data_IF_193673262893
#
_entry.id   IF_193673262893
#
_cell.length_a   1.000
_cell.length_b   1.000
_cell.length_c   1.000
_cell.angle_alpha   90.00
_cell.angle_beta   90.00
_cell.angle_gamma   90.00
#
_symmetry.space_group_name_H-M   'P 1'
#
loop_
_entity.id
_entity.type
_entity.pdbx_description
1 polymer ?
#
# COMPACT_ATOMS: atom_id res chain seq x y z
N UNK A 1 -2.58 -67.99 -45.88
CA UNK A 1 -2.20 -66.41 -46.53
C UNK A 1 -3.01 -65.40 -46.08
N UNK A 2 -2.13 -64.26 -46.36
CA UNK A 2 -2.66 -63.15 -46.82
C UNK A 2 -3.77 -62.24 -47.64
N UNK A 3 -5.13 -61.95 -47.54
CA UNK A 3 -5.08 -60.37 -47.79
C UNK A 3 -6.92 -60.38 -47.94
N UNK A 4 -7.02 -59.10 -47.06
CA UNK A 4 -8.41 -58.37 -47.14
C UNK A 4 -7.82 -56.76 -47.01
N UNK A 5 -8.26 -56.26 -47.75
CA UNK A 5 -8.17 -54.65 -47.90
C UNK A 5 -9.59 -53.87 -47.75
N UNK A 6 -9.12 -53.10 -46.85
CA UNK A 6 -9.72 -51.54 -46.79
C UNK A 6 -11.56 -51.48 -47.42
N UNK A 7 -11.89 -50.90 -46.95
CA UNK A 7 -13.28 -49.82 -47.14
C UNK A 7 -14.67 -49.70 -46.96
N UNK A 8 -14.50 -48.53 -45.61
CA UNK A 8 -16.27 -47.56 -45.93
C UNK A 8 -17.16 -47.69 -44.55
N UNK A 9 -17.13 -46.88 -43.71
CA UNK A 9 -18.15 -46.28 -43.67
C UNK A 9 -19.30 -46.55 -42.52
N UNK A 10 -19.43 -46.21 -41.51
CA UNK A 10 -20.54 -46.18 -40.46
C UNK A 10 -20.70 -45.22 -40.38
N UNK A 11 -21.82 -44.78 -40.69
CA UNK A 11 -22.67 -43.51 -40.25
C UNK A 11 -23.27 -44.32 -38.67
N UNK A 12 -23.41 -42.96 -37.33
CA UNK A 12 -24.29 -43.20 -36.77
C UNK A 12 -24.52 -42.29 -35.77
N UNK A 13 -25.37 -41.04 -36.06
CA UNK A 13 -26.28 -40.55 -35.31
C UNK A 13 -25.76 -39.32 -34.44
N UNK A 14 -26.21 -38.00 -34.96
CA UNK A 14 -26.33 -36.60 -33.86
C UNK A 14 -27.10 -37.39 -32.52
N UNK A 15 -25.82 -36.56 -31.52
CA UNK A 15 -26.90 -35.87 -30.63
C UNK A 15 -26.26 -34.32 -29.86
N UNK A 16 -27.05 -33.69 -30.11
CA UNK A 16 -26.53 -32.35 -29.77
C UNK A 16 -26.86 -32.31 -28.11
N UNK A 17 -25.23 -32.42 -27.27
CA UNK A 17 -24.77 -31.93 -26.58
C UNK A 17 -25.17 -30.39 -26.60
N UNK A 18 -26.22 -29.94 -25.43
CA UNK A 18 -26.40 -28.41 -25.27
C UNK A 18 -25.19 -28.18 -24.46
N UNK A 19 -23.93 -27.66 -25.18
CA UNK A 19 -23.03 -26.83 -24.80
C UNK A 19 -23.68 -25.31 -24.75
N UNK A 20 -24.27 -24.93 -23.14
CA UNK A 20 -24.82 -23.91 -22.97
C UNK A 20 -23.38 -22.41 -22.90
N UNK A 21 -23.35 -21.85 -24.21
CA UNK A 21 -22.44 -20.68 -24.68
C UNK A 21 -21.64 -20.77 -23.34
N UNK A 22 -20.50 -20.79 -22.50
CA UNK A 22 -19.98 -20.21 -21.91
C UNK A 22 -20.47 -18.22 -22.33
N UNK A 23 -21.28 -17.75 -21.66
CA UNK A 23 -21.80 -16.06 -21.66
C UNK A 23 -20.22 -15.72 -21.17
N UNK A 24 -19.22 -15.10 -22.05
CA UNK A 24 -18.01 -14.21 -21.40
C UNK A 24 -18.77 -13.56 -20.69
N UNK A 25 -18.22 -13.34 -19.46
CA UNK A 25 -19.25 -12.40 -18.53
C UNK A 25 -18.23 -10.89 -19.12
N UNK A 26 -18.87 -10.30 -19.86
CA UNK A 26 -18.30 -8.90 -19.66
C UNK A 26 -18.54 -8.16 -18.82
N UNK A 27 -17.46 -7.74 -18.09
CA UNK A 27 -17.42 -7.10 -17.05
C UNK A 27 -18.54 -6.20 -16.94
N UNK A 28 -19.23 -5.93 -16.09
CA UNK A 28 -20.37 -4.78 -16.10
C UNK A 28 -19.52 -3.34 -16.64
N UNK A 29 -19.96 -3.14 -17.55
CA UNK A 29 -18.92 -1.44 -17.50
C UNK A 29 -19.07 -0.31 -16.16
N UNK A 30 -18.07 0.16 -16.38
CA UNK A 30 -18.33 1.21 -15.03
C UNK A 30 -19.20 2.28 -15.42
N UNK A 31 -20.45 2.43 -15.04
CA UNK A 31 -21.92 3.85 -14.64
C UNK A 31 -21.20 4.17 -13.58
N UNK A 32 -21.72 5.91 -13.73
CA UNK A 32 -21.97 6.49 -12.73
C UNK A 32 -22.42 6.07 -11.70
N UNK A 33 -23.42 5.53 -11.56
CA UNK A 33 -24.29 4.82 -10.13
C UNK A 33 -22.80 3.89 -9.57
N UNK A 34 -22.28 3.14 -10.26
CA UNK A 34 -21.74 2.10 -9.68
C UNK A 34 -20.33 2.94 -8.80
N UNK A 35 -19.69 4.02 -9.84
CA UNK A 35 -18.62 5.32 -8.57
C UNK A 35 -19.69 5.85 -7.62
N UNK A 36 -20.91 6.11 -7.53
CA UNK A 36 -21.43 6.85 -6.49
C UNK A 36 -21.66 5.77 -5.19
N UNK A 37 -21.92 4.60 -5.71
CA UNK A 37 -21.74 3.62 -4.61
C UNK A 37 -20.34 3.04 -3.99
N UNK A 38 -19.41 3.11 -4.66
CA UNK A 38 -18.63 2.65 -4.25
C UNK A 38 -17.56 4.31 -3.51
N UNK A 39 -18.45 5.17 -3.59
CA UNK A 39 -17.81 6.90 -2.82
C UNK A 39 -18.64 6.27 -1.31
N UNK A 40 -19.80 5.74 -1.64
CA UNK A 40 -20.80 5.99 -0.52
C UNK A 40 -19.89 4.73 0.59
N UNK A 41 -19.22 3.30 0.38
CA UNK A 41 -18.67 2.42 0.68
C UNK A 41 -17.33 2.99 1.19
N UNK A 42 -16.60 3.46 0.32
CA UNK A 42 -15.61 4.09 0.67
C UNK A 42 -15.24 5.43 2.15
N UNK A 43 -16.59 5.72 1.86
CA UNK A 43 -16.69 7.02 2.76
C UNK A 43 -16.95 6.60 4.14
N UNK A 44 -18.15 5.64 4.09
CA UNK A 44 -18.29 4.78 5.11
C UNK A 44 -16.99 3.74 6.05
N UNK A 45 -16.57 3.72 5.70
CA UNK A 45 -15.22 2.62 5.69
C UNK A 45 -14.05 3.39 6.69
N UNK A 46 -13.78 4.40 5.39
CA UNK A 46 -13.07 5.61 6.05
C UNK A 46 -13.36 5.75 7.18
N UNK A 47 -14.69 6.57 7.58
CA UNK A 47 -15.58 7.14 8.84
C UNK A 47 -14.52 6.23 9.83
N UNK A 48 -15.10 4.72 9.72
CA UNK A 48 -14.84 3.58 11.00
C UNK A 48 -13.64 3.90 11.07
N UNK A 49 -12.86 3.64 9.95
CA UNK A 49 -11.24 3.96 10.21
C UNK A 49 -11.08 5.01 11.17
N UNK A 50 -11.31 6.15 11.00
CA UNK A 50 -11.42 7.32 11.40
C UNK A 50 -11.28 7.44 13.15
N UNK A 51 -12.18 6.36 13.53
CA UNK A 51 -12.37 6.12 14.76
C UNK A 51 -11.18 6.10 15.78
N UNK A 52 -10.46 4.70 15.22
CA UNK A 52 -9.55 4.26 15.58
C UNK A 52 -8.12 5.30 15.49
N UNK A 53 -7.96 6.61 15.05
CA UNK A 53 -7.22 7.38 14.23
C UNK A 53 -7.64 8.84 14.98
N UNK A 54 -8.13 9.32 15.80
CA UNK A 54 -9.25 10.46 16.38
C UNK A 54 -8.11 11.66 15.81
N UNK A 55 -6.83 11.64 15.43
CA UNK A 55 -6.21 12.95 15.31
C UNK A 55 -5.79 12.86 14.00
N UNK A 56 -6.49 11.95 12.70
CA UNK A 56 -6.12 11.58 11.44
C UNK A 56 -6.73 12.95 10.54
N UNK A 57 -6.66 13.23 9.40
CA UNK A 57 -7.36 13.97 8.13
C UNK A 57 -8.46 13.00 7.77
N UNK A 58 -8.83 11.85 8.03
CA UNK A 58 -9.73 10.38 7.79
C UNK A 58 -11.21 11.18 7.90
N UNK A 59 -11.25 11.63 9.00
CA UNK A 59 -12.87 12.08 9.24
C UNK A 59 -13.39 13.97 8.56
N UNK A 60 -12.47 14.26 8.72
CA UNK A 60 -12.77 15.34 7.21
C UNK A 60 -12.90 14.70 5.65
N UNK A 61 -11.84 13.75 5.32
CA UNK A 61 -12.01 13.14 4.03
C UNK A 61 -13.10 12.16 3.92
N UNK A 62 -13.19 11.61 4.28
CA UNK A 62 -14.95 11.14 4.44
C UNK A 62 -16.33 11.78 4.15
N UNK A 63 -16.22 13.45 4.89
CA UNK A 63 -17.13 13.87 4.75
C UNK A 63 -16.88 14.72 3.68
N UNK A 64 -15.58 14.80 2.36
CA UNK A 64 -15.39 15.56 1.31
C UNK A 64 -15.83 14.21 0.21
N UNK A 65 -15.67 12.91 0.72
CA UNK A 65 -16.03 11.71 -0.29
C UNK A 65 -17.86 11.94 -0.55
N UNK A 66 -18.75 11.77 0.90
CA UNK A 66 -19.77 12.15 0.57
C UNK A 66 -20.31 13.58 -0.16
N UNK A 67 -19.48 14.40 -0.14
CA UNK A 67 -19.44 16.12 -0.62
C UNK A 67 -19.65 15.35 -2.42
N UNK A 68 -18.35 14.99 -2.66
CA UNK A 68 -17.98 14.00 -3.84
C UNK A 68 -19.23 13.35 -4.36
N UNK A 69 -19.99 12.24 -3.84
CA UNK A 69 -21.02 11.33 -4.19
C UNK A 69 -22.30 12.37 -4.68
N UNK A 70 -22.39 13.15 -3.85
CA UNK A 70 -23.51 14.14 -3.70
C UNK A 70 -23.13 14.73 -4.73
N UNK A 71 -22.23 15.48 -5.19
CA UNK A 71 -22.32 16.24 -6.76
C UNK A 71 -21.86 15.72 -7.80
N UNK A 72 -21.93 14.32 -7.96
CA UNK A 72 -21.46 13.63 -8.80
C UNK A 72 -22.88 12.91 -9.28
N UNK A 73 -23.62 12.86 -7.85
CA UNK A 73 -24.91 12.10 -8.49
C UNK A 73 -25.58 13.60 -8.99
N UNK A 74 -26.06 14.68 -8.71
CA UNK A 74 -26.41 15.90 -9.46
C UNK A 74 -25.66 16.54 -10.82
N UNK A 75 -24.51 16.11 -11.07
CA UNK A 75 -24.35 16.35 -12.51
C UNK A 75 -24.53 15.39 -13.36
N UNK A 76 -24.60 13.82 -12.94
CA UNK A 76 -25.29 12.45 -14.10
C UNK A 76 -26.51 12.92 -13.59
N UNK A 77 -27.50 12.86 -13.01
CA UNK A 77 -28.66 13.06 -13.24
C UNK A 77 -29.17 11.63 -13.48
N UNK A 78 -29.92 11.75 -14.54
CA UNK A 78 -30.77 10.31 -14.91
C UNK A 78 -29.41 9.81 -15.89
N UNK A 79 -28.21 10.26 -16.42
CA UNK A 79 -27.24 9.25 -17.23
C UNK A 79 -26.68 8.61 -16.15
N UNK A 80 -27.08 8.55 -15.11
CA UNK A 80 -25.89 7.75 -13.78
C UNK A 80 -26.03 6.35 -14.22
N UNK A 81 -27.14 5.60 -14.82
CA UNK A 81 -27.06 4.28 -15.35
C UNK A 81 -26.20 4.49 -16.52
N UNK A 82 -25.86 4.72 -17.07
CA UNK A 82 -25.73 4.70 -18.14
C UNK A 82 -23.68 4.70 -18.23
N UNK A 83 -23.59 3.68 -19.37
CA UNK A 83 -21.71 3.30 -19.25
C UNK A 83 -21.13 4.91 -19.25
N UNK A 84 -20.30 5.41 -18.37
CA UNK A 84 -19.47 6.45 -18.32
C UNK A 84 -18.45 6.68 -19.74
N UNK A 85 -18.53 5.79 -20.81
CA UNK A 85 -18.01 6.03 -21.99
C UNK A 85 -18.83 6.54 -22.78
N UNK A 86 -20.27 6.95 -22.93
CA UNK A 86 -21.34 7.57 -23.73
C UNK A 86 -21.82 8.59 -23.06
N UNK A 87 -21.65 9.17 -21.69
CA UNK A 87 -22.46 10.43 -21.62
C UNK A 87 -21.34 11.53 -21.58
N UNK A 88 -21.83 12.78 -21.41
CA UNK A 88 -21.44 14.14 -21.70
C UNK A 88 -19.73 14.57 -21.14
N UNK A 89 -19.37 14.88 -22.04
CA UNK A 89 -17.51 14.91 -21.84
C UNK A 89 -16.89 15.01 -19.97
N UNK A 90 -17.84 16.58 -19.50
CA UNK A 90 -17.42 16.92 -18.19
C UNK A 90 -18.02 15.89 -17.26
N UNK A 91 -19.12 15.41 -17.42
CA UNK A 91 -20.08 14.23 -16.39
C UNK A 91 -19.09 13.18 -16.48
N UNK A 92 -18.37 12.61 -17.73
CA UNK A 92 -17.37 11.56 -17.96
C UNK A 92 -16.40 11.96 -16.91
N UNK A 93 -15.52 13.34 -17.47
CA UNK A 93 -14.69 13.70 -16.64
C UNK A 93 -14.74 13.67 -14.74
N UNK A 94 -15.52 14.17 -14.34
CA UNK A 94 -16.08 13.90 -13.29
C UNK A 94 -16.20 12.69 -12.18
N UNK A 95 -16.81 11.72 -13.44
CA UNK A 95 -16.55 10.08 -12.70
C UNK A 95 -15.44 9.32 -12.87
N UNK A 96 -14.83 9.51 -13.94
CA UNK A 96 -13.23 8.90 -13.85
C UNK A 96 -12.81 9.00 -12.28
N UNK A 97 -12.89 10.71 -12.62
CA UNK A 97 -11.70 11.29 -11.11
C UNK A 97 -12.24 10.79 -10.08
N UNK A 98 -13.94 10.89 -9.53
CA UNK A 98 -14.33 10.22 -8.20
C UNK A 98 -14.16 8.98 -8.21
N UNK A 99 -13.86 7.90 -9.49
CA UNK A 99 -13.65 6.53 -9.73
C UNK A 99 -11.75 6.38 -8.81
N UNK A 100 -11.26 7.16 -9.37
CA UNK A 100 -10.14 7.11 -8.90
C UNK A 100 -9.34 7.58 -7.61
N UNK A 101 -10.29 8.73 -7.15
CA UNK A 101 -10.52 8.49 -5.56
C UNK A 101 -11.04 7.48 -4.78
N UNK A 102 -11.84 6.54 -5.34
CA UNK A 102 -12.52 5.38 -4.62
C UNK A 102 -11.12 4.33 -4.44
N UNK A 103 -10.54 4.21 -5.66
CA UNK A 103 -9.29 3.53 -5.73
C UNK A 103 -8.46 3.69 -4.52
N UNK A 104 -7.58 4.97 -4.79
CA UNK A 104 -7.32 5.22 -4.14
C UNK A 104 -7.17 5.34 -2.56
N UNK A 105 -9.01 5.44 -1.82
CA UNK A 105 -9.33 5.42 -0.75
C UNK A 105 -8.98 3.62 -0.32
N UNK A 106 -9.58 2.62 -1.35
CA UNK A 106 -9.63 1.64 -0.93
C UNK A 106 -8.19 1.24 -0.62
N UNK A 107 -7.37 1.27 -1.63
CA UNK A 107 -5.48 1.34 -0.98
C UNK A 107 -5.20 1.70 -0.11
N UNK A 108 -5.40 3.02 0.56
CA UNK A 108 -5.02 2.84 1.70
C UNK A 108 -6.01 2.29 2.88
N UNK A 109 -7.15 2.24 2.65
CA UNK A 109 -8.11 1.19 3.79
C UNK A 109 -6.94 -0.49 3.66
N UNK A 110 -6.80 -0.75 2.72
CA UNK A 110 -5.62 -1.89 2.96
C UNK A 110 -4.51 -1.63 3.21
N UNK A 111 -3.52 -0.82 2.29
CA UNK A 111 -1.78 -0.66 3.06
C UNK A 111 -2.13 -0.15 4.40
N UNK A 112 -2.84 1.02 5.25
CA UNK A 112 -3.01 1.40 6.41
C UNK A 112 -2.47 0.17 7.27
N UNK A 113 -3.09 -1.19 6.72
CA UNK A 113 -3.54 -2.00 8.15
C UNK A 113 -2.46 -2.56 8.88
N UNK A 114 -2.22 -2.42 10.01
CA UNK A 114 -1.23 -2.83 10.74
C UNK A 114 0.19 -1.41 10.93
N UNK A 115 -0.01 -0.62 10.12
CA UNK A 115 1.16 0.67 10.41
C UNK A 115 0.64 1.45 11.75
N UNK A 116 1.77 2.16 12.03
CA UNK A 116 1.63 3.24 13.18
C UNK A 116 0.81 4.39 13.00
N UNK A 117 0.22 4.59 13.75
CA UNK A 117 -0.45 6.14 14.16
C UNK A 117 0.27 7.05 13.31
N UNK A 118 1.51 7.62 13.07
CA UNK A 118 2.55 8.25 12.51
C UNK A 118 2.37 7.90 11.28
N UNK A 119 2.80 6.82 10.60
CA UNK A 119 2.50 6.39 9.20
C UNK A 119 1.01 6.32 8.55
N UNK A 120 0.04 6.13 9.60
CA UNK A 120 -1.40 6.27 8.60
C UNK A 120 -1.72 7.34 8.86
N UNK A 121 -1.36 8.35 9.56
CA UNK A 121 -1.36 9.53 9.53
C UNK A 121 -0.86 9.96 8.03
N UNK A 122 0.21 10.34 8.18
CA UNK A 122 1.48 10.77 6.84
C UNK A 122 0.16 9.81 5.81
N UNK A 123 -0.19 8.50 5.61
CA UNK A 123 -0.82 8.25 4.71
C UNK A 123 -2.15 9.26 4.58
N UNK A 124 -2.77 9.01 5.51
CA UNK A 124 -4.31 9.84 5.32
C UNK A 124 -4.05 11.08 5.07
N UNK A 125 -3.17 11.82 4.82
CA UNK A 125 -2.54 12.90 4.51
C UNK A 125 -2.51 13.06 3.18
N UNK A 126 -1.75 12.55 2.59
CA UNK A 126 -1.60 12.01 0.88
C UNK A 126 -2.89 11.74 0.24
N UNK A 127 -3.73 11.20 1.09
CA UNK A 127 -5.14 10.67 0.62
C UNK A 127 -6.26 12.32 0.78
N UNK A 128 -5.98 13.13 1.80
CA UNK A 128 -6.92 14.08 1.98
C UNK A 128 -6.38 14.93 0.49
N UNK A 129 -5.11 15.02 0.65
CA UNK A 129 -4.33 15.88 -0.29
C UNK A 129 -5.03 15.83 -1.62
N UNK A 130 -5.15 14.25 -1.63
CA UNK A 130 -5.92 13.63 -3.23
C UNK A 130 -7.06 14.19 -3.55
N UNK A 131 -7.86 14.03 -2.42
CA UNK A 131 -9.31 14.12 -2.27
C UNK A 131 -10.00 15.55 -2.49
N UNK A 132 -9.08 16.34 -2.18
CA UNK A 132 -9.08 17.75 -2.07
C UNK A 132 -8.81 18.04 -3.52
N UNK A 133 -7.62 18.19 -4.05
CA UNK A 133 -6.80 18.43 -5.41
C UNK A 133 -7.84 17.81 -6.72
N UNK A 134 -8.89 15.93 -6.62
CA UNK A 134 -9.52 16.05 -7.48
C UNK A 134 -10.97 16.51 -7.12
N UNK A 135 -11.32 17.08 -5.71
CA UNK A 135 -12.53 18.34 -6.27
C UNK A 135 -12.05 19.58 -6.77
N UNK A 136 -11.40 19.61 -7.09
CA UNK A 136 -11.17 21.12 -8.12
C UNK A 136 -10.31 20.99 -9.03
N UNK A 137 -10.53 19.39 -9.67
CA UNK A 137 -10.11 19.41 -10.83
C UNK A 137 -11.18 20.00 -11.77
N UNK A 138 -10.77 20.88 -12.60
CA UNK A 138 -11.17 21.36 -13.82
C UNK A 138 -10.67 20.64 -15.08
N UNK A 139 -11.61 21.11 -16.18
CA UNK A 139 -11.23 20.66 -17.83
C UNK A 139 -11.84 19.39 -18.27
N UNK A 140 -11.99 18.66 -19.29
CA UNK A 140 -12.42 17.45 -20.06
C UNK A 140 -11.88 17.26 -21.02
N UNK A 141 -11.29 15.78 -21.48
CA UNK A 141 -10.76 15.65 -22.72
C UNK A 141 -11.58 14.08 -23.33
N UNK A 142 -11.43 14.39 -24.32
CA UNK A 142 -11.95 12.91 -25.15
C UNK A 142 -11.42 11.24 -24.23
N UNK A 143 -10.36 11.81 -24.14
CA UNK A 143 -9.52 10.59 -22.83
C UNK A 143 -9.04 11.65 -21.95
N UNK A 144 -10.07 11.23 -20.67
CA UNK A 144 -9.67 12.48 -19.41
C UNK A 144 -8.60 11.46 -18.86
N UNK A 145 -7.22 12.14 -19.08
CA UNK A 145 -6.01 11.26 -18.14
C UNK A 145 -6.22 11.28 -16.35
N UNK A 146 -6.50 10.15 -15.95
CA UNK A 146 -6.78 10.47 -14.88
C UNK A 146 -5.34 8.81 -14.17
N UNK A 147 -4.98 9.31 -12.68
CA UNK A 147 -4.32 8.88 -11.64
C UNK A 147 -4.75 8.52 -10.69
N UNK A 148 -5.03 7.05 -10.38
CA UNK A 148 -5.77 6.25 -9.50
C UNK A 148 -4.59 5.70 -9.16
N UNK A 149 -3.54 5.35 -8.81
CA UNK A 149 -2.46 5.19 -7.82
C UNK A 149 -1.26 5.36 -7.74
N UNK A 150 -0.20 5.58 -7.01
CA UNK A 150 1.02 5.29 -6.79
C UNK A 150 1.41 4.63 -6.77
N UNK A 151 2.54 3.27 -6.69
CA UNK A 151 3.04 2.23 -6.73
C UNK A 151 4.76 2.17 -6.60
N UNK A 152 5.13 1.24 -5.65
CA UNK A 152 6.45 0.89 -5.80
C UNK A 152 6.60 -0.14 -7.36
N UNK A 153 8.22 -0.49 -7.48
CA UNK A 153 8.58 -1.01 -8.56
C UNK A 153 7.79 -2.44 -8.65
N UNK A 154 7.33 -3.00 -7.49
CA UNK A 154 6.92 -4.09 -7.00
C UNK A 154 5.21 -4.39 -6.95
N UNK A 155 4.37 -3.11 -7.36
CA UNK A 155 3.27 -3.26 -7.55
C UNK A 155 2.27 -2.61 -5.91
N UNK A 156 3.30 -2.39 -5.21
CA UNK A 156 2.13 -2.38 -3.49
C UNK A 156 1.81 -0.61 -3.85
N UNK A 157 0.99 -0.38 -3.59
CA UNK A 157 0.29 1.41 -3.26
C UNK A 157 1.41 1.98 -2.35
N UNK A 158 1.73 3.06 -2.85
CA UNK A 158 2.92 3.95 -1.88
C UNK A 158 1.79 5.36 -2.04
N UNK A 159 2.17 5.98 -0.52
CA UNK A 159 1.54 6.70 0.04
C UNK A 159 2.40 8.25 0.13
N UNK A 160 3.70 7.35 0.99
CA UNK A 160 4.45 8.19 1.73
C UNK A 160 5.95 7.49 1.44
N UNK A 161 6.69 8.57 0.88
CA UNK A 161 7.98 8.19 0.79
C UNK A 161 9.14 9.19 2.03
N UNK A 162 9.87 8.09 2.26
CA UNK A 162 10.90 8.38 3.49
C UNK A 162 12.11 9.44 2.76
N UNK A 163 12.53 10.28 3.57
CA UNK A 163 13.72 10.66 3.80
C UNK A 163 15.51 9.86 4.05
N UNK A 164 15.48 9.08 2.78
CA UNK A 164 16.24 7.48 2.96
C UNK A 164 17.54 7.35 2.26
N UNK A 165 18.01 9.12 1.85
CA UNK A 165 19.42 9.61 1.29
C UNK A 165 19.45 8.60 -0.74
N UNK A 166 18.23 7.78 -0.37
CA UNK A 166 19.04 6.81 -1.16
C UNK A 166 17.70 7.42 -2.87
N UNK A 167 18.36 6.68 -3.91
CA UNK A 167 17.35 6.76 -4.96
C UNK A 167 15.77 5.81 -5.31
N UNK A 168 15.14 7.07 -5.60
CA UNK A 168 13.80 6.44 -5.28
C UNK A 168 12.88 5.70 -6.59
N UNK A 169 12.78 4.56 -6.77
CA UNK A 169 11.84 4.51 -7.93
C UNK A 169 10.50 4.01 -7.54
N UNK A 170 9.49 4.63 -8.07
CA UNK A 170 8.09 4.11 -8.22
C UNK A 170 7.17 4.63 -9.65
N UNK A 171 6.47 4.63 -9.49
CA UNK A 171 5.30 4.60 -10.61
C UNK A 171 3.65 5.24 -10.77
N UNK A 172 3.40 5.99 -11.66
CA UNK A 172 1.97 6.70 -11.50
C UNK A 172 1.34 5.24 -12.31
N UNK A 173 0.30 5.05 -11.54
CA UNK A 173 -0.63 4.27 -12.33
C UNK A 173 -2.08 4.96 -12.83
N UNK A 174 -3.18 4.75 -13.80
CA UNK A 174 -3.98 5.46 -14.06
C UNK A 174 -4.42 5.25 -15.67
N UNK A 175 -5.47 5.90 -16.13
CA UNK A 175 -6.09 5.60 -17.44
C UNK A 175 -5.71 6.47 -18.15
N UNK A 176 -5.17 6.52 -19.39
CA UNK A 176 -4.90 7.48 -20.64
C UNK A 176 -4.13 8.68 -20.43
N UNK A 177 -2.99 8.05 -19.57
CA UNK A 177 -1.77 8.88 -18.66
C UNK A 177 -0.66 9.38 -20.02
N UNK A 178 -1.09 8.32 -20.87
CA UNK A 178 0.21 8.70 -22.56
C UNK A 178 -0.77 8.60 -23.77
N UNK A 179 -0.59 8.84 -24.67
CA UNK A 179 -1.34 8.93 -25.98
C UNK A 179 0.10 9.05 -26.64
N UNK A 180 0.50 7.90 -27.55
CA UNK A 180 1.47 7.23 -28.38
C UNK A 180 2.06 8.69 -29.58
N UNK A 181 0.89 9.33 -29.89
CA UNK A 181 0.98 10.48 -30.93
C UNK A 181 1.34 11.51 -30.50
N UNK A 182 1.47 11.57 -28.85
CA UNK A 182 1.84 12.53 -28.25
C UNK A 182 3.13 12.64 -28.21
N UNK A 183 4.24 13.40 -27.27
CA UNK A 183 5.40 13.72 -26.80
C UNK A 183 5.40 12.74 -25.29
N UNK A 184 6.62 12.44 -24.85
CA UNK A 184 6.48 11.93 -23.44
C UNK A 184 6.21 12.83 -22.44
N UNK A 185 5.46 12.81 -21.90
CA UNK A 185 4.19 13.67 -20.85
C UNK A 185 5.76 14.11 -20.23
N UNK A 186 5.69 15.49 -19.15
CA UNK A 186 6.50 15.54 -18.53
C UNK A 186 6.01 15.84 -16.99
N UNK A 187 6.75 15.14 -15.94
CA UNK A 187 6.11 15.08 -15.05
C UNK A 187 7.07 16.23 -13.62
N UNK A 188 6.29 16.96 -12.96
CA UNK A 188 6.92 17.79 -12.22
C UNK A 188 6.75 17.76 -10.43
N UNK A 189 7.29 18.20 -9.81
CA UNK A 189 7.05 18.18 -8.18
C UNK A 189 6.45 19.69 -7.43
N UNK A 190 5.41 19.88 -6.91
CA UNK A 190 5.38 20.58 -6.09
C UNK A 190 4.59 20.38 -4.53
N UNK A 191 4.58 21.46 -3.52
CA UNK A 191 4.09 21.21 -2.61
C UNK A 191 2.10 21.75 -2.22
N UNK A 192 2.03 21.33 -1.59
CA UNK A 192 0.40 21.52 -0.98
C UNK A 192 0.37 22.48 -1.53
N UNK A 193 1.06 24.17 -1.39
CA UNK A 193 0.75 25.03 -1.53
C UNK A 193 0.82 25.69 -3.36
N UNK A 194 1.51 24.80 -4.37
CA UNK A 194 2.28 24.92 -5.21
C UNK A 194 3.65 25.45 -5.41
N UNK A 195 4.25 25.61 -4.67
CA UNK A 195 5.91 25.88 -4.27
C UNK A 195 6.05 24.43 -5.07
N UNK A 196 7.78 24.92 -5.60
CA UNK A 196 8.59 23.81 -6.68
C UNK A 196 9.11 23.52 -5.55
N UNK A 197 9.06 21.78 -5.56
CA UNK A 197 9.89 20.74 -4.93
C UNK A 197 11.23 20.86 -5.31
N UNK A 198 12.19 20.41 -4.56
CA UNK A 198 14.09 21.00 -5.04
C UNK A 198 14.05 19.79 -5.45
N UNK A 199 13.68 18.42 -4.75
CA UNK A 199 13.75 17.07 -5.53
C UNK A 199 12.45 16.92 -6.98
N UNK A 200 13.11 16.91 -7.57
CA UNK A 200 11.81 16.57 -8.96
C UNK A 200 11.92 15.02 -9.82
N UNK A 201 11.22 14.45 -9.82
CA UNK A 201 11.04 13.53 -10.55
C UNK A 201 11.81 13.41 -11.93
N UNK A 202 12.20 12.41 -12.38
CA UNK A 202 12.45 12.08 -13.47
C UNK A 202 12.07 10.87 -14.40
N UNK A 203 11.31 10.94 -15.44
CA UNK A 203 10.59 10.11 -16.12
C UNK A 203 11.79 8.88 -16.74
N UNK A 204 11.20 7.69 -16.79
CA UNK A 204 12.31 6.48 -17.32
C UNK A 204 11.87 5.11 -18.03
N UNK A 205 10.13 5.52 -17.61
CA UNK A 205 9.19 4.85 -18.67
C UNK A 205 7.99 5.41 -18.69
N UNK A 206 7.28 5.37 -19.76
CA UNK A 206 5.79 5.84 -20.54
C UNK A 206 5.09 4.49 -21.06
N UNK A 207 3.59 4.37 -20.49
CA UNK A 207 2.63 3.40 -21.09
C UNK A 207 1.70 4.31 -20.84
N UNK A 208 0.73 3.66 -21.94
CA UNK A 208 -0.90 4.18 -21.26
C UNK A 208 -1.88 4.83 -20.32
N UNK A 209 -1.36 3.87 -19.67
CA UNK A 209 -1.77 3.46 -18.11
C UNK A 209 -0.90 3.24 -16.83
N UNK A 210 0.65 3.55 -17.71
CA UNK A 210 1.56 3.67 -16.63
C UNK A 210 3.03 4.94 -16.87
N UNK A 211 2.77 5.49 -15.98
CA UNK A 211 4.22 6.27 -16.04
C UNK A 211 5.39 6.09 -14.76
N UNK A 212 6.45 5.43 -14.71
CA UNK A 212 7.56 5.56 -14.21
C UNK A 212 8.95 6.53 -13.90
N UNK A 213 9.28 6.43 -12.43
CA UNK A 213 9.99 8.22 -11.85
C UNK A 213 10.60 6.90 -10.95
N UNK A 214 11.69 8.26 -11.41
CA UNK A 214 12.94 8.37 -10.10
C UNK A 214 13.12 9.56 -9.32
N UNK A 215 13.26 9.73 -8.15
CA UNK A 215 14.01 10.52 -7.70
C UNK A 215 15.22 10.66 -7.01
N UNK A 216 16.27 10.93 -7.51
CA UNK A 216 17.42 11.27 -7.30
C UNK A 216 17.83 11.99 -6.16
N UNK A 217 18.70 11.41 -5.09
CA UNK A 217 19.11 11.52 -3.65
C UNK A 217 17.63 11.90 -2.82
N UNK A 218 17.05 11.16 -2.35
CA UNK A 218 15.60 11.12 -1.52
C UNK A 218 16.39 11.96 -0.39
N UNK A 219 17.24 12.61 -0.55
CA UNK A 219 17.86 12.61 1.09
C UNK A 219 17.50 14.43 1.05
N UNK A 220 17.06 15.15 0.40
CA UNK A 220 16.70 16.55 0.28
C UNK A 220 15.17 16.91 0.22
N UNK A 221 14.11 15.40 0.13
CA UNK A 221 12.74 15.68 0.46
C UNK A 221 12.34 16.22 1.30
N UNK A 222 11.78 17.47 1.45
CA UNK A 222 10.89 18.41 2.25
C UNK A 222 9.42 17.65 2.99
N UNK A 223 9.47 17.52 4.13
CA UNK A 223 8.68 16.57 4.47
C UNK A 223 7.01 17.46 4.34
N UNK A 224 5.95 17.25 3.98
CA UNK A 224 5.00 17.61 3.34
C UNK A 224 4.45 16.93 2.49
N UNK A 225 2.93 17.23 1.84
CA UNK A 225 2.75 17.08 0.59
C UNK A 225 3.62 17.25 -0.65
N UNK A 226 3.68 16.03 -1.47
CA UNK A 226 4.59 15.95 -3.01
C UNK A 226 3.23 15.75 -3.62
N UNK A 227 3.17 16.55 -4.55
CA UNK A 227 1.97 16.77 -5.73
C UNK A 227 2.64 16.92 -7.05
N UNK A 228 2.58 15.11 -7.79
CA UNK A 228 3.12 15.02 -9.08
C UNK A 228 2.24 15.52 -9.96
N UNK A 229 2.51 16.62 -10.51
CA UNK A 229 2.07 17.22 -12.26
C UNK A 229 2.43 16.14 -13.21
N UNK A 230 1.50 16.03 -14.06
CA UNK A 230 1.44 14.91 -15.35
C UNK A 230 0.84 15.95 -16.50
N UNK A 231 1.71 16.65 -17.44
CA UNK A 231 1.46 17.33 -18.45
C UNK A 231 1.57 16.28 -19.51
N UNK A 232 0.65 16.33 -21.12
CA UNK A 232 0.89 16.29 -22.03
C UNK A 232 2.17 17.19 -22.89
N UNK A 233 2.84 16.43 -23.29
CA UNK A 233 3.25 17.44 -24.56
C UNK A 233 3.00 16.94 -25.99
N UNK A 234 2.65 18.15 -26.64
CA UNK A 234 2.29 18.35 -28.14
C UNK A 234 3.38 18.03 -28.77
N UNK A 235 3.71 16.70 -29.91
CA UNK A 235 5.31 16.61 -30.89
C UNK A 235 4.76 17.85 -31.98
N UNK A 236 6.10 18.50 -32.16
CA UNK A 236 6.03 19.64 -32.48
C UNK A 236 5.24 19.52 -34.67
N UNK A 237 5.72 18.34 -34.83
CA UNK A 237 5.36 18.10 -36.24
C UNK A 237 3.60 17.14 -36.54
N UNK A 238 3.46 16.21 -35.64
CA UNK A 238 1.89 15.70 -35.61
C UNK A 238 0.69 16.66 -35.09
N UNK A 239 -0.08 16.70 -35.91
CA UNK A 239 -1.40 17.19 -35.45
C UNK A 239 -2.54 16.55 -35.00
N UNK A 240 -1.67 15.03 -34.37
CA UNK A 240 -2.78 13.58 -33.95
C UNK A 240 -2.57 14.21 -33.02
N UNK A 241 -1.81 14.40 -31.48
CA UNK A 241 -1.60 14.84 -30.09
C UNK A 241 -2.55 15.82 -29.96
N UNK A 242 -3.99 15.32 -28.94
CA UNK A 242 -5.11 16.02 -28.34
C UNK A 242 -4.54 16.56 -27.25
N UNK A 243 -4.37 18.06 -26.90
CA UNK A 243 -3.72 18.63 -25.10
C UNK A 243 -4.95 17.93 -24.46
N UNK A 244 -4.23 16.94 -23.34
CA UNK A 244 -5.15 16.43 -22.32
C UNK A 244 -5.15 16.79 -20.72
N UNK A 245 -5.96 17.56 -20.20
CA UNK A 245 -5.91 18.22 -19.20
C UNK A 245 -4.17 17.52 -18.29
N UNK A 246 -4.15 18.54 -17.14
CA UNK A 246 -3.42 17.84 -16.44
C UNK A 246 -3.72 16.91 -15.40
N UNK A 247 -3.11 15.87 -15.17
CA UNK A 247 -3.50 14.53 -13.91
C UNK A 247 -2.38 14.90 -12.98
N UNK A 248 -2.80 14.79 -11.95
CA UNK A 248 -2.55 15.04 -10.57
C UNK A 248 -2.41 13.97 -9.74
N UNK A 249 -1.40 13.50 -9.02
CA UNK A 249 -0.77 12.51 -7.78
C UNK A 249 -0.62 13.07 -6.60
N UNK A 250 -0.79 12.60 -5.56
CA UNK A 250 0.00 12.53 -4.24
C UNK A 250 0.65 12.03 -3.50
N UNK A 251 1.60 12.44 -3.16
CA UNK A 251 2.69 11.75 -1.91
C UNK A 251 2.61 12.22 -0.64
N UNK A 252 3.13 11.99 0.57
CA UNK A 252 2.89 12.18 1.80
C UNK A 252 4.53 12.05 2.13
N UNK A 253 5.93 13.51 1.68
CA UNK A 253 7.29 12.50 2.56
C UNK A 253 6.92 12.99 4.73
N UNK A 254 7.66 11.92 4.67
CA UNK A 254 7.56 11.81 6.05
C UNK A 254 8.66 11.18 6.55
N UNK A 255 9.68 11.71 8.17
CA UNK A 255 10.61 11.54 8.69
C UNK A 255 10.24 9.94 8.99
N UNK A 256 10.99 8.63 8.94
CA UNK A 256 10.74 7.37 9.79
C UNK A 256 10.08 7.44 10.86
N UNK A 257 9.49 6.97 11.31
CA UNK A 257 8.90 6.46 12.88
C UNK A 257 10.23 6.40 13.55
N UNK A 258 10.49 6.70 14.80
CA UNK A 258 11.82 6.25 15.63
C UNK A 258 11.26 5.37 16.33
N UNK A 259 11.57 4.05 16.52
CA UNK A 259 11.23 3.29 17.42
C UNK A 259 12.64 2.78 18.34
N UNK A 260 12.61 1.99 19.68
CA UNK A 260 13.40 1.40 19.97
C UNK A 260 12.44 0.20 20.51
N UNK A 261 13.33 -0.90 20.52
CA UNK A 261 12.79 -2.66 21.27
C UNK A 261 13.97 -2.99 21.97
N UNK A 262 13.30 -2.93 23.70
CA UNK A 262 14.25 -3.54 24.59
C UNK A 262 13.53 -4.75 24.71
N UNK A 263 14.19 -5.71 25.74
CA UNK A 263 13.71 -7.63 25.74
C UNK A 263 14.17 -7.79 27.19
N UNK A 264 13.70 -8.72 27.56
CA UNK A 264 13.85 -9.64 28.89
C UNK A 264 13.49 -11.04 28.22
N UNK A 265 15.00 -11.69 28.63
CA UNK A 265 14.86 -13.15 27.96
C UNK A 265 15.27 -14.09 29.74
N UNK A 266 14.19 -14.82 30.00
CA UNK A 266 14.48 -15.93 30.98
C UNK A 266 14.62 -17.03 30.58
N UNK A 267 15.78 -18.14 31.01
CA UNK A 267 15.72 -19.16 30.87
C UNK A 267 15.75 -19.99 32.46
N UNK A 268 14.77 -21.36 32.04
CA UNK A 268 14.47 -22.30 33.16
C UNK A 268 15.11 -23.41 32.89
N UNK A 269 16.33 -23.52 34.29
CA UNK A 269 17.34 -24.60 33.95
C UNK A 269 16.98 -25.43 34.67
N UNK A 270 17.35 -26.85 34.25
CA UNK A 270 17.44 -27.91 35.20
C UNK A 270 18.54 -27.89 36.07
N UNK A 271 18.57 -27.75 37.27
CA UNK A 271 19.83 -28.47 38.34
C UNK A 271 19.67 -29.48 38.77
N UNK A 272 20.71 -30.13 39.00
CA UNK A 272 21.06 -31.47 39.59
C UNK A 272 21.14 -30.89 41.46
N UNK A 273 20.12 -31.51 41.97
CA UNK A 273 20.27 -31.29 43.65
C UNK A 273 19.73 -32.58 44.49
N UNK A 274 20.75 -32.99 44.98
CA UNK A 274 20.24 -33.67 45.89
C UNK A 274 19.90 -35.39 45.33
N UNK A 275 19.76 -35.41 44.34
CA UNK A 275 19.17 -36.85 43.60
C UNK A 275 17.64 -36.74 43.37
N UNK A 276 17.60 -35.10 42.67
CA UNK A 276 15.96 -34.89 42.16
C UNK A 276 17.12 -33.66 41.38
N UNK A 277 15.82 -33.84 40.20
CA UNK A 277 15.61 -32.28 39.42
C UNK A 277 14.93 -31.24 39.98
N UNK A 278 15.91 -29.94 40.31
CA UNK A 278 15.37 -28.78 40.59
C UNK A 278 15.26 -28.16 39.50
N UNK A 279 13.98 -27.49 38.94
CA UNK A 279 14.16 -26.33 37.71
C UNK A 279 14.37 -25.37 38.70
N UNK A 280 14.87 -24.48 37.88
CA UNK A 280 15.47 -23.08 38.66
C UNK A 280 15.40 -21.92 37.52
N UNK A 281 14.49 -20.74 37.50
CA UNK A 281 14.16 -19.49 36.80
C UNK A 281 15.80 -18.58 37.20
N UNK A 282 16.29 -18.08 35.40
CA UNK A 282 17.37 -17.51 36.26
C UNK A 282 17.08 -16.20 36.05
N UNK A 283 17.97 -15.49 36.81
CA UNK A 283 17.46 -14.02 36.42
C UNK A 283 17.27 -13.55 34.90
N UNK A 284 16.53 -12.15 34.67
CA UNK A 284 16.23 -11.99 33.03
C UNK A 284 17.48 -11.63 32.77
N UNK A 285 18.35 -11.76 31.28
CA UNK A 285 18.74 -11.25 30.59
C UNK A 285 18.02 -10.35 29.82
N UNK A 286 18.29 -8.58 30.24
CA UNK A 286 17.81 -7.68 29.53
C UNK A 286 18.30 -7.21 28.73
N UNK A 287 17.98 -5.81 27.98
CA UNK A 287 18.94 -5.44 26.80
C UNK A 287 17.80 -4.78 25.82
N UNK A 288 18.46 -4.09 24.78
CA UNK A 288 17.70 -3.39 23.29
C UNK A 288 18.73 -3.97 22.15
N UNK A 289 17.31 -3.94 21.56
CA UNK A 289 17.52 -4.42 19.87
C UNK A 289 18.47 -3.07 19.49
N UNK A 290 19.23 -3.99 18.41
CA UNK A 290 20.16 -2.42 17.46
C UNK A 290 18.80 -2.27 17.14
N UNK A 291 18.62 -0.85 16.66
CA UNK A 291 17.66 0.44 16.03
C UNK A 291 17.88 -0.41 14.49
N UNK A 292 15.66 -0.42 14.31
CA UNK A 292 15.72 -0.95 13.00
C UNK A 292 15.43 0.32 12.59
N UNK A 293 16.65 0.31 11.02
CA UNK A 293 16.23 1.64 10.08
C UNK A 293 15.53 0.70 9.03
N UNK A 294 14.13 1.13 8.42
CA UNK A 294 13.62 0.39 7.29
C UNK A 294 12.98 -0.57 7.78
N UNK A 295 12.84 -1.18 6.68
CA UNK A 295 12.22 -2.76 5.84
C UNK A 295 13.43 -3.87 6.74
N UNK A 296 14.36 -3.44 7.54
CA UNK A 296 15.48 -4.39 7.54
C UNK A 296 15.10 -5.67 8.80
N UNK A 297 15.95 -6.90 8.97
CA UNK A 297 16.18 -7.37 10.23
C UNK A 297 17.10 -7.31 10.73
N UNK A 298 17.26 -7.14 11.87
CA UNK A 298 18.41 -6.39 13.10
C UNK A 298 18.54 -8.13 14.00
N UNK A 299 19.64 -8.58 14.47
CA UNK A 299 19.54 -9.68 15.42
C UNK A 299 20.56 -9.19 17.00
N UNK A 300 20.66 -9.65 17.47
CA UNK A 300 21.13 -9.51 18.92
C UNK A 300 21.35 -11.14 19.24
N UNK A 301 23.04 -11.81 19.57
CA UNK A 301 23.34 -12.89 20.12
C UNK A 301 22.78 -12.03 21.60
N UNK A 302 22.90 -13.87 22.37
CA UNK A 302 22.50 -13.83 23.46
C UNK A 302 23.45 -14.75 24.16
N UNK A 303 24.22 -14.05 25.29
CA UNK A 303 25.11 -15.01 26.16
C UNK A 303 24.25 -15.45 27.44
N UNK A 304 23.78 -16.48 27.20
CA UNK A 304 23.14 -17.59 28.52
C UNK A 304 24.25 -17.99 28.99
N UNK A 305 23.91 -17.22 30.39
CA UNK A 305 24.85 -17.10 31.54
C UNK A 305 24.16 -18.57 32.34
N UNK A 306 25.02 -19.59 32.91
CA UNK A 306 24.84 -20.49 34.24
C UNK A 306 23.47 -21.24 33.57
N UNK A 307 22.66 -21.20 32.30
CA UNK A 307 22.50 -22.65 31.63
C UNK A 307 23.12 -23.51 30.68
N UNK A 308 23.25 -24.81 31.49
CA UNK A 308 23.77 -25.57 30.36
C UNK A 308 22.85 -26.51 29.50
N UNK A 309 21.47 -26.74 30.72
CA UNK A 309 20.64 -27.67 29.85
C UNK A 309 19.73 -26.96 30.22
N UNK A 310 18.85 -25.91 29.49
CA UNK A 310 17.79 -25.47 29.53
C UNK A 310 16.55 -25.93 29.33
N UNK A 311 15.30 -26.29 29.83
CA UNK A 311 14.24 -26.74 30.18
C UNK A 311 13.00 -25.98 29.04
N UNK A 312 12.89 -24.22 29.73
CA UNK A 312 12.63 -23.43 29.07
C UNK A 312 12.89 -22.01 28.83
N UNK A 313 12.36 -21.30 27.61
CA UNK A 313 12.87 -19.88 27.32
C UNK A 313 11.02 -19.00 27.80
N UNK A 314 11.51 -17.84 28.17
CA UNK A 314 10.35 -16.78 28.18
C UNK A 314 10.67 -15.58 27.77
N UNK A 315 10.49 -14.97 27.04
CA UNK A 315 10.45 -13.67 26.07
C UNK A 315 9.70 -12.36 26.90
N UNK A 316 9.83 -11.44 27.07
CA UNK A 316 8.98 -10.11 26.94
C UNK A 316 9.67 -8.80 26.21
N UNK A 317 9.09 -8.00 25.74
CA UNK A 317 9.58 -7.24 25.21
C UNK A 317 8.75 -5.93 25.31
N UNK A 318 9.14 -4.81 24.77
CA UNK A 318 8.76 -3.35 25.01
C UNK A 318 9.18 -2.27 24.01
N UNK A 319 8.33 -1.91 23.01
CA UNK A 319 8.56 -0.98 22.12
C UNK A 319 8.10 0.16 23.03
N UNK A 320 9.27 1.44 22.54
CA UNK A 320 9.55 2.75 22.87
C UNK A 320 8.77 3.49 21.51
N UNK A 321 7.95 4.12 21.73
CA UNK A 321 7.95 5.32 20.40
C UNK A 321 8.91 6.87 20.08
N UNK A 322 8.96 7.23 19.30
CA UNK A 322 9.46 8.42 19.47
C UNK A 322 8.92 9.50 20.05
N UNK A 323 7.51 9.44 20.39
CA UNK A 323 6.27 10.17 20.97
C UNK A 323 6.74 9.61 22.31
N UNK A 324 7.03 8.84 23.04
CA UNK A 324 7.36 8.83 23.96
C UNK A 324 6.56 7.42 25.06
N UNK A 325 5.48 7.01 24.08
CA UNK A 325 4.63 6.06 23.79
C UNK A 325 4.88 4.55 24.22
N UNK A 326 4.56 3.99 24.91
CA UNK A 326 5.32 2.52 24.57
C UNK A 326 4.27 1.16 24.95
N UNK A 327 4.80 0.09 24.58
CA UNK A 327 3.64 -0.91 24.23
C UNK A 327 4.72 -2.34 24.60
N UNK A 328 3.70 -3.03 25.44
CA UNK A 328 4.96 -4.27 26.02
C UNK A 328 4.34 -5.52 25.30
N UNK A 329 4.83 -6.54 25.34
CA UNK A 329 4.42 -8.02 25.10
C UNK A 329 4.79 -8.85 25.91
N UNK A 330 4.58 -10.22 26.49
CA UNK A 330 4.80 -11.37 27.10
C UNK A 330 4.69 -11.11 28.07
N UNK A 331 5.02 -12.48 29.43
CA UNK A 331 6.49 -13.36 28.96
C UNK A 331 5.60 -14.16 28.14
N UNK A 332 6.13 -14.16 26.86
CA UNK A 332 5.80 -15.72 26.21
C UNK A 332 6.86 -16.97 26.49
N UNK A 333 5.92 -17.49 27.32
CA UNK A 333 7.11 -18.99 27.34
C UNK A 333 7.02 -20.52 26.16
N UNK A 334 7.89 -21.04 26.23
CA UNK A 334 8.24 -22.31 24.87
C UNK A 334 8.98 -23.29 25.79
N UNK A 335 9.00 -24.62 25.22
CA UNK A 335 10.30 -25.17 25.67
C UNK A 335 11.42 -25.25 24.95
N UNK A 336 13.05 -25.80 25.63
CA UNK A 336 14.26 -24.90 25.15
C UNK A 336 14.32 -25.18 23.36
N UNK A 337 13.84 -26.38 22.75
CA UNK A 337 13.52 -26.57 22.07
C UNK A 337 13.22 -25.91 20.90
N UNK A 338 12.11 -25.17 21.46
CA UNK A 338 11.40 -24.44 20.25
C UNK A 338 11.43 -23.13 20.26
N UNK A 339 11.46 -22.10 19.05
CA UNK A 339 11.83 -21.02 18.61
C UNK A 339 10.08 -20.19 19.27
N UNK A 340 10.64 -18.60 19.51
CA UNK A 340 9.68 -18.16 20.11
C UNK A 340 9.20 -16.70 18.94
N UNK A 341 7.72 -16.95 18.66
CA UNK A 341 8.11 -15.21 17.54
C UNK A 341 6.98 -15.06 18.04
N UNK A 342 6.72 -13.29 18.20
CA UNK A 342 5.55 -12.50 18.56
C UNK A 342 5.76 -11.21 17.92
N UNK A 343 4.71 -10.97 17.85
CA UNK A 343 3.77 -9.56 16.77
C UNK A 343 4.54 -8.64 18.15
N UNK A 344 5.20 -7.55 17.48
CA UNK A 344 5.40 -6.36 18.29
C UNK A 344 4.76 -5.66 17.70
N UNK A 345 4.04 -4.38 18.54
CA UNK A 345 3.45 -3.01 17.87
C UNK A 345 4.19 -2.25 16.74
N UNK A 346 3.97 -1.45 16.21
CA UNK A 346 4.09 -0.88 15.11
C UNK A 346 4.62 -2.26 13.73
N UNK A 347 4.05 -2.97 13.49
CA UNK A 347 4.07 -3.84 12.67
C UNK A 347 5.49 -4.32 12.65
N UNK A 348 6.26 -4.47 13.38
CA UNK A 348 7.15 -5.98 14.15
C UNK A 348 7.39 -6.91 14.70
N UNK A 349 8.22 -8.12 13.94
CA UNK A 349 7.91 -9.17 14.77
C UNK A 349 9.10 -9.33 15.65
N UNK A 350 9.51 -10.02 17.04
CA UNK A 350 10.50 -10.30 17.46
C UNK A 350 10.35 -11.97 17.59
N UNK A 351 11.01 -12.91 17.56
CA UNK A 351 11.37 -13.90 17.38
C UNK A 351 13.05 -14.22 18.17
N UNK A 352 12.93 -15.85 19.40
CA UNK A 352 13.84 -16.17 19.91
C UNK A 352 14.44 -17.17 18.84
N UNK A 353 15.55 -17.63 18.71
CA UNK A 353 15.82 -18.68 18.30
C UNK A 353 17.50 -19.38 19.14
N UNK A 354 16.60 -20.71 19.82
CA UNK A 354 17.57 -21.25 20.79
C UNK A 354 19.14 -21.43 20.25
N UNK A 355 18.25 -22.14 19.07
CA UNK A 355 19.50 -22.70 18.31
C UNK A 355 21.40 -21.86 17.49
N UNK A 356 20.43 -20.51 17.74
CA UNK A 356 21.32 -19.90 17.41
C UNK A 356 21.74 -18.92 18.59
N UNK A 357 20.84 -18.81 19.50
CA UNK A 357 21.03 -17.99 20.62
C UNK A 357 20.88 -16.71 20.42
N UNK A 358 19.78 -16.15 19.37
CA UNK A 358 19.57 -14.76 18.91
C UNK A 358 18.46 -14.53 19.45
N UNK A 359 17.81 -13.34 19.32
CA UNK A 359 16.83 -12.35 19.09
C UNK A 359 17.14 -11.79 18.16
N UNK A 360 15.84 -11.70 16.87
CA UNK A 360 15.53 -11.27 15.60
C UNK A 360 14.52 -9.96 15.75
N UNK A 361 14.86 -8.96 15.09
CA UNK A 361 13.62 -8.25 15.09
C UNK A 361 13.54 -7.90 13.45
N UNK A 362 12.14 -7.83 12.89
CA UNK A 362 12.15 -8.02 11.80
C UNK A 362 10.69 -7.41 11.09
N UNK A 363 10.21 -6.83 9.96
CA UNK A 363 8.61 -6.26 9.40
C UNK A 363 7.86 -8.07 10.14
N UNK A 364 6.95 -7.63 10.28
CA UNK A 364 6.12 -8.69 10.60
C UNK A 364 5.16 -8.81 8.99
N UNK A 365 4.66 -10.20 8.81
CA UNK A 365 3.80 -10.35 7.44
C UNK A 365 2.48 -9.24 7.38
N UNK A 366 2.40 -8.54 8.41
CA UNK A 366 0.93 -7.82 8.55
C UNK A 366 1.85 -6.36 8.80
N UNK A 367 3.60 -5.61 8.43
CA UNK A 367 3.98 -4.62 8.39
C UNK A 367 3.06 -3.87 7.43
N UNK A 368 3.48 -2.57 8.22
CA UNK A 368 2.75 -1.29 7.27
C UNK A 368 2.98 -1.39 5.83
N UNK A 369 1.92 -1.28 5.25
CA UNK A 369 2.33 -1.02 3.46
C UNK A 369 2.04 0.28 3.16
N UNK A 370 2.13 0.74 1.91
CA UNK A 370 2.01 2.58 1.66
C UNK A 370 3.05 3.57 2.18
N UNK A 371 3.91 2.92 2.42
CA UNK A 371 5.46 3.61 3.08
C UNK A 371 6.60 2.99 1.94
N UNK A 372 7.68 4.12 1.88
CA UNK A 372 9.01 3.71 0.83
C UNK A 372 10.42 4.82 1.22
#
# INVERSE_FOLDING_TARGET
MRVARLGAILFWLLAPSLGTPAAGQIAPRLTGSTVIDQLQTAQHDLAVRAAGLPHSSLGATSQRLASLADALRKTLGSDAAKPIEIIAADARANAYRAYAVVQRTQAYLEASKGCLDADANAMADALATTVELVAGGTGSAKLQPVINGVETPDHRPLFVLRNSGKDTAFALVGVNLFDAQCEDPVVTATDGQGQRQNVQPSVTGVLPNRIELTLADASQLQSGSYVLHVVSRLKAFLVGCAVQPEAVATLQVAAPAKMSVSYALTATCSTPGGGQVVEQVLPAITGTMPEVSGSGTVSQRIALQGCAEPVSYAISAKVTFGDGHNASIGPISQIASAGITAGLPGGLSLSWDPSVRALFVRPAANSCKGVY
#
